data_IF_068340154689
#
_entry.id   IF_068340154689
#
_cell.length_a   1.000
_cell.length_b   1.000
_cell.length_c   1.000
_cell.angle_alpha   90.00
_cell.angle_beta   90.00
_cell.angle_gamma   90.00
#
_symmetry.space_group_name_H-M   'P 1'
#
loop_
_entity.id
_entity.type
_entity.pdbx_description
1 polymer ?
#
# COMPACT_ATOMS: atom_id res chain seq x y z
N UNK A 1 25.75 -21.98 -18.08
CA UNK A 1 25.09 -20.74 -16.97
C UNK A 1 23.91 -20.14 -18.13
N UNK A 2 22.92 -19.96 -17.38
CA UNK A 2 21.48 -19.62 -18.29
C UNK A 2 21.96 -17.85 -18.07
N UNK A 3 22.21 -17.06 -19.47
CA UNK A 3 22.19 -15.88 -19.28
C UNK A 3 20.80 -15.24 -19.09
N UNK A 4 20.63 -14.51 -17.52
CA UNK A 4 19.60 -13.68 -17.42
C UNK A 4 19.97 -11.69 -17.37
N UNK A 5 19.41 -10.93 -18.17
CA UNK A 5 18.01 -11.55 -19.45
C UNK A 5 18.37 -12.16 -20.14
N UNK A 6 17.67 -13.20 -21.09
CA UNK A 6 17.93 -13.81 -22.56
C UNK A 6 17.73 -12.77 -23.61
N UNK A 7 18.08 -13.57 -24.48
CA UNK A 7 18.17 -12.48 -25.63
C UNK A 7 17.13 -11.99 -26.19
N UNK A 8 15.50 -12.76 -25.98
CA UNK A 8 14.38 -11.66 -26.50
C UNK A 8 14.06 -10.98 -25.50
N UNK A 9 14.30 -11.28 -24.03
CA UNK A 9 13.82 -10.54 -23.25
C UNK A 9 15.17 -8.86 -23.37
N UNK A 10 16.53 -9.28 -23.50
CA UNK A 10 17.09 -7.80 -23.75
C UNK A 10 16.93 -6.97 -24.72
N UNK A 11 16.44 -7.52 -26.24
CA UNK A 11 16.03 -6.86 -26.79
C UNK A 11 14.31 -6.30 -26.86
N UNK A 12 13.43 -7.13 -26.19
CA UNK A 12 12.28 -5.45 -26.18
C UNK A 12 12.69 -4.97 -24.94
N UNK A 13 13.69 -5.45 -23.75
CA UNK A 13 13.74 -3.97 -22.91
C UNK A 13 14.96 -2.96 -23.08
N UNK A 14 15.63 -3.44 -24.55
CA UNK A 14 16.02 -2.43 -25.12
C UNK A 14 15.14 -1.45 -25.80
N UNK A 15 14.13 -1.78 -26.61
CA UNK A 15 13.53 -1.15 -27.34
C UNK A 15 12.07 -0.72 -26.49
N UNK A 16 11.88 -1.37 -25.26
CA UNK A 16 11.23 -0.27 -24.55
C UNK A 16 11.41 0.80 -24.21
N UNK A 17 13.28 0.92 -23.68
CA UNK A 17 13.50 2.21 -23.44
C UNK A 17 13.13 3.33 -24.03
N UNK A 18 13.45 2.79 -24.84
CA UNK A 18 13.04 4.09 -26.15
C UNK A 18 11.85 4.70 -26.68
N UNK A 19 11.00 4.13 -26.21
CA UNK A 19 9.44 4.66 -26.31
C UNK A 19 8.84 4.58 -24.43
N UNK A 20 9.46 4.32 -23.49
CA UNK A 20 8.90 4.22 -21.88
C UNK A 20 9.57 5.49 -21.26
N UNK A 21 9.39 5.72 -20.21
CA UNK A 21 10.23 6.00 -18.78
C UNK A 21 10.09 4.81 -17.95
N UNK A 22 11.40 4.62 -17.91
CA UNK A 22 11.26 3.14 -17.33
C UNK A 22 12.02 3.53 -16.02
N UNK A 23 11.85 4.19 -15.38
CA UNK A 23 12.25 4.68 -13.61
C UNK A 23 11.68 4.02 -12.82
N UNK A 24 10.92 3.10 -12.88
CA UNK A 24 10.28 2.00 -12.07
C UNK A 24 10.62 0.46 -11.97
N UNK A 25 10.82 0.21 -13.64
CA UNK A 25 11.60 -1.05 -13.79
C UNK A 25 12.57 -0.82 -12.73
N UNK A 26 12.93 -2.51 -12.29
CA UNK A 26 13.60 -3.03 -11.45
C UNK A 26 15.05 -4.12 -12.02
N UNK A 27 13.87 -5.18 -12.87
CA UNK A 27 14.66 -6.31 -13.39
C UNK A 27 14.03 -6.29 -14.72
N UNK A 28 15.41 -6.65 -15.56
CA UNK A 28 15.49 -6.81 -17.12
C UNK A 28 14.65 -8.24 -17.47
N UNK A 29 13.54 -8.17 -16.89
CA UNK A 29 12.54 -9.74 -17.39
C UNK A 29 11.35 -9.39 -17.87
N UNK A 30 10.87 -10.29 -18.91
CA UNK A 30 9.78 -9.39 -19.92
C UNK A 30 9.12 -11.05 -19.61
N UNK A 31 8.03 -11.06 -18.47
CA UNK A 31 7.06 -11.97 -18.10
C UNK A 31 6.13 -12.32 -18.99
N UNK A 32 6.14 -13.54 -19.90
CA UNK A 32 5.40 -14.02 -20.40
C UNK A 32 3.97 -14.55 -20.23
N UNK A 33 4.31 -15.53 -18.67
CA UNK A 33 3.09 -16.03 -18.12
C UNK A 33 3.23 -16.34 -16.43
N UNK A 34 2.30 -16.91 -15.79
CA UNK A 34 3.33 -16.93 -14.30
C UNK A 34 1.47 -18.03 -13.87
N UNK A 35 1.98 -18.81 -13.22
CA UNK A 35 1.11 -20.16 -11.95
C UNK A 35 1.29 -20.00 -11.24
N UNK A 36 0.36 -20.27 -10.05
CA UNK A 36 0.37 -19.82 -8.96
C UNK A 36 1.73 -18.87 -8.39
N UNK A 37 3.54 -19.77 -7.74
CA UNK A 37 4.33 -18.93 -7.40
C UNK A 37 5.42 -18.63 -8.56
N UNK A 38 4.88 -19.59 -9.69
CA UNK A 38 6.35 -19.54 -10.81
C UNK A 38 5.45 -18.60 -12.11
N UNK A 39 6.66 -18.08 -12.38
CA UNK A 39 6.97 -17.22 -13.50
C UNK A 39 7.44 -17.56 -14.80
N UNK A 40 6.93 -17.59 -15.98
CA UNK A 40 8.02 -17.59 -17.48
C UNK A 40 8.50 -16.37 -17.85
N UNK A 41 9.76 -16.16 -18.37
CA UNK A 41 10.07 -15.31 -19.29
C UNK A 41 9.49 -15.35 -20.68
N UNK A 42 9.83 -14.41 -21.57
CA UNK A 42 9.64 -14.71 -22.90
C UNK A 42 10.55 -15.18 -23.80
N UNK A 43 11.89 -15.31 -22.71
CA UNK A 43 13.23 -16.64 -23.40
C UNK A 43 12.42 -18.09 -22.86
N UNK A 44 11.68 -18.10 -22.01
CA UNK A 44 11.30 -19.96 -21.48
C UNK A 44 11.74 -19.57 -20.45
N UNK A 45 12.41 -19.13 -19.57
CA UNK A 45 12.63 -19.11 -18.63
C UNK A 45 12.05 -18.94 -17.17
N UNK A 46 11.73 -20.23 -16.74
CA UNK A 46 11.06 -20.64 -15.66
C UNK A 46 11.89 -19.75 -13.77
N UNK A 47 11.21 -18.91 -13.87
CA UNK A 47 11.69 -18.70 -12.21
C UNK A 47 10.14 -18.77 -10.88
N UNK A 48 11.06 -19.49 -9.64
CA UNK A 48 10.25 -19.05 -9.07
C UNK A 48 10.06 -17.59 -7.86
N UNK A 49 9.06 -17.21 -8.11
CA UNK A 49 8.48 -15.66 -7.44
C UNK A 49 8.48 -15.41 -6.27
N UNK A 50 9.22 -14.84 -5.56
CA UNK A 50 9.18 -14.37 -3.91
C UNK A 50 8.56 -13.01 -3.91
N UNK A 51 8.62 -12.93 -4.58
CA UNK A 51 7.87 -10.87 -4.90
C UNK A 51 6.30 -11.02 -4.38
N UNK A 52 5.60 -12.07 -5.37
CA UNK A 52 4.44 -11.47 -5.26
C UNK A 52 3.69 -10.82 -6.05
N UNK A 53 4.32 -9.99 -6.81
CA UNK A 53 4.60 -9.26 -7.68
C UNK A 53 4.07 -8.00 -6.06
N UNK A 54 5.08 -7.95 -5.90
CA UNK A 54 5.62 -6.77 -4.65
C UNK A 54 4.13 -6.42 -3.73
N UNK A 55 3.80 -8.19 -3.14
CA UNK A 55 2.93 -8.27 -2.15
C UNK A 55 1.53 -8.46 -2.75
N UNK A 56 1.32 -8.08 -4.35
CA UNK A 56 -0.31 -7.70 -4.95
C UNK A 56 -0.72 -9.08 -5.38
N UNK A 57 -0.51 -9.90 -5.09
CA UNK A 57 -0.93 -11.32 -6.09
C UNK A 57 -0.58 -12.17 -4.35
N UNK A 58 -1.77 -12.18 -3.13
CA UNK A 58 -1.98 -13.25 -2.18
C UNK A 58 -2.32 -14.48 -2.82
N UNK A 59 -2.99 -14.47 -3.49
CA UNK A 59 -3.46 -16.20 -4.06
C UNK A 59 -2.69 -17.14 -4.98
N UNK A 60 -1.48 -16.23 -5.70
CA UNK A 60 -0.58 -16.38 -6.80
C UNK A 60 -1.20 -15.98 -8.12
N UNK A 61 -0.09 -16.38 -9.20
CA UNK A 61 -0.69 -15.89 -10.77
C UNK A 61 -1.79 -17.38 -10.96
N UNK A 62 -2.51 -16.80 -12.01
CA UNK A 62 -3.80 -17.61 -12.79
C UNK A 62 -4.24 -18.05 -11.85
N UNK A 63 -4.89 -17.89 -10.82
CA UNK A 63 -5.60 -18.28 -9.64
C UNK A 63 -7.15 -19.57 -10.21
N UNK A 64 -7.23 -20.59 -10.88
CA UNK A 64 -8.41 -20.94 -11.52
C UNK A 64 -9.86 -20.50 -11.29
N UNK A 65 -10.33 -20.54 -9.79
CA UNK A 65 -11.13 -19.75 -9.60
C UNK A 65 -11.47 -18.24 -9.87
N UNK A 66 -10.18 -17.41 -10.07
CA UNK A 66 -10.43 -16.06 -10.47
C UNK A 66 -10.37 -15.78 -11.79
N UNK A 67 -9.75 -16.72 -12.59
CA UNK A 67 -10.06 -16.91 -13.95
C UNK A 67 -11.26 -17.09 -14.25
N UNK A 68 -11.87 -18.09 -13.85
CA UNK A 68 -13.32 -18.38 -14.63
C UNK A 68 -14.27 -17.83 -13.93
N UNK A 69 -14.86 -16.75 -12.86
CA UNK A 69 -15.19 -15.25 -12.39
C UNK A 69 -15.28 -14.58 -13.84
N UNK A 70 -13.64 -14.35 -14.03
CA UNK A 70 -13.24 -13.13 -15.37
C UNK A 70 -14.25 -13.41 -16.45
N UNK A 71 -13.43 -14.72 -16.96
CA UNK A 71 -14.10 -15.31 -17.89
C UNK A 71 -15.82 -15.21 -18.16
N UNK A 72 -16.48 -16.01 -17.18
CA UNK A 72 -17.67 -15.81 -16.86
C UNK A 72 -18.50 -14.20 -17.06
N UNK A 73 -18.06 -13.00 -16.19
CA UNK A 73 -18.09 -12.21 -16.45
C UNK A 73 -18.11 -11.78 -17.70
N UNK A 74 -17.13 -11.45 -18.22
CA UNK A 74 -17.02 -11.11 -19.44
C UNK A 74 -17.60 -11.72 -20.83
N UNK A 75 -18.28 -13.08 -20.65
CA UNK A 75 -19.27 -13.34 -21.10
C UNK A 75 -20.65 -13.20 -21.29
N UNK A 76 -21.37 -12.34 -19.51
CA UNK A 76 -21.70 -11.87 -19.41
C UNK A 76 -22.47 -10.13 -20.27
N UNK A 77 -23.83 -10.31 -20.40
CA UNK A 77 -24.30 -9.14 -20.90
C UNK A 77 -24.12 -7.69 -20.35
N UNK A 78 -23.89 -7.93 -18.78
CA UNK A 78 -23.08 -7.04 -18.09
C UNK A 78 -21.47 -6.39 -18.75
N UNK A 79 -21.39 -6.85 -19.85
CA UNK A 79 -19.86 -6.43 -19.83
C UNK A 79 -18.51 -6.16 -19.37
N UNK A 80 -17.63 -6.05 -19.63
CA UNK A 80 -16.77 -5.62 -19.11
C UNK A 80 -16.36 -4.10 -18.80
N UNK A 81 -17.30 -3.46 -19.52
CA UNK A 81 -17.35 -1.78 -19.29
C UNK A 81 -18.62 -1.53 -18.49
N UNK A 82 -18.57 -0.55 -18.06
CA UNK A 82 -19.41 -0.22 -16.92
C UNK A 82 -19.44 1.07 -16.65
N UNK A 83 -20.76 2.05 -17.39
CA UNK A 83 -21.33 3.46 -16.55
C UNK A 83 -21.15 3.37 -15.15
N UNK A 84 -20.28 3.28 -14.37
CA UNK A 84 -20.60 3.32 -13.07
C UNK A 84 -19.64 4.23 -12.01
N UNK A 85 -18.62 5.04 -12.62
CA UNK A 85 -18.05 6.25 -12.26
C UNK A 85 -18.67 7.00 -10.66
N UNK A 86 -18.77 8.31 -10.68
CA UNK A 86 -18.69 9.06 -8.99
C UNK A 86 -20.32 9.21 -9.76
N UNK A 87 -21.11 9.01 -10.62
CA UNK A 87 -22.40 9.40 -10.94
C UNK A 87 -23.48 8.41 -10.72
N UNK A 88 -23.19 7.03 -10.56
CA UNK A 88 -24.20 5.81 -10.82
C UNK A 88 -23.86 4.83 -10.08
N UNK A 89 -24.54 4.49 -9.14
CA UNK A 89 -24.68 3.11 -8.11
C UNK A 89 -24.61 1.88 -8.96
N UNK A 90 -23.91 0.81 -8.62
CA UNK A 90 -23.45 -0.16 -9.51
C UNK A 90 -23.23 -1.77 -7.78
N UNK A 91 -24.18 -2.42 -8.21
CA UNK A 91 -24.41 -3.49 -7.59
C UNK A 91 -23.12 -4.34 -6.95
N UNK A 92 -21.88 -4.69 -7.64
CA UNK A 92 -20.79 -5.05 -7.23
C UNK A 92 -20.10 -3.92 -6.68
N UNK A 93 -20.02 -2.82 -6.56
CA UNK A 93 -19.92 -1.64 -5.02
C UNK A 93 -20.24 -2.36 -4.01
N UNK A 94 -21.42 -1.97 -4.16
CA UNK A 94 -22.11 -2.43 -2.95
C UNK A 94 -22.03 -3.67 -2.36
N UNK A 95 -21.79 -5.10 -3.44
CA UNK A 95 -21.17 -6.36 -2.75
C UNK A 95 -20.06 -6.23 -2.34
N UNK A 96 -19.42 -5.52 -2.19
CA UNK A 96 -17.52 -5.54 -2.26
C UNK A 96 -17.81 -4.81 -0.95
N UNK A 97 -17.74 -3.64 -1.24
CA UNK A 97 -18.00 -2.67 -0.07
C UNK A 97 -18.93 -3.16 1.19
N UNK A 98 -19.76 -3.69 1.43
CA UNK A 98 -20.35 -5.54 2.09
C UNK A 98 -19.27 -6.38 2.58
N UNK A 99 -18.58 -7.25 1.78
CA UNK A 99 -17.46 -7.83 2.16
C UNK A 99 -16.33 -7.43 2.89
N UNK A 100 -16.04 -5.77 2.48
CA UNK A 100 -15.07 -5.23 3.04
C UNK A 100 -15.56 -5.18 4.84
N UNK A 101 -16.71 -4.38 4.57
CA UNK A 101 -16.95 -4.24 5.84
C UNK A 101 -17.11 -5.42 7.10
N UNK A 102 -17.24 -6.60 6.35
CA UNK A 102 -17.65 -7.88 7.25
C UNK A 102 -16.02 -8.63 7.79
N UNK A 103 -15.32 -7.74 7.04
CA UNK A 103 -13.83 -8.22 7.47
C UNK A 103 -13.01 -7.62 7.63
N UNK A 104 -13.57 -5.91 8.05
CA UNK A 104 -12.90 -4.83 8.80
C UNK A 104 -13.79 -4.28 9.88
N UNK A 105 -13.08 -3.09 10.90
CA UNK A 105 -13.60 -2.40 11.66
C UNK A 105 -15.36 -2.27 11.75
N UNK A 106 -15.95 -2.19 12.49
CA UNK A 106 -17.17 -1.69 12.79
C UNK A 106 -17.21 -0.19 12.40
N UNK A 107 -18.20 -0.01 12.03
CA UNK A 107 -19.00 1.83 12.12
C UNK A 107 -18.03 2.17 11.17
N UNK A 108 -17.68 1.61 10.03
CA UNK A 108 -16.66 2.48 8.85
C UNK A 108 -17.47 2.70 7.41
N UNK A 109 -17.09 3.03 6.66
CA UNK A 109 -17.27 3.70 5.57
C UNK A 109 -16.11 2.89 4.88
N UNK A 110 -16.29 2.57 3.31
CA UNK A 110 -15.59 2.12 2.26
C UNK A 110 -15.57 3.21 1.14
N UNK A 111 -14.25 3.92 0.87
CA UNK A 111 -14.14 4.83 -0.56
C UNK A 111 -13.66 4.30 -1.23
N UNK A 112 -13.99 4.27 -2.68
CA UNK A 112 -13.14 3.29 -3.92
C UNK A 112 -12.42 4.27 -4.33
N UNK A 113 -10.87 3.81 -4.81
CA UNK A 113 -10.58 4.33 -5.45
C UNK A 113 -9.29 3.30 -6.48
N UNK A 114 -8.63 3.72 -6.81
CA UNK A 114 -7.88 3.28 -8.41
C UNK A 114 -5.93 2.86 -7.47
N UNK A 115 -5.69 3.60 -7.04
CA UNK A 115 -4.26 2.74 -6.34
C UNK A 115 -4.49 3.38 -5.26
N UNK A 116 -2.64 2.73 -4.61
CA UNK A 116 -2.77 2.48 -3.28
C UNK A 116 -2.45 4.19 -3.00
N UNK A 117 -1.69 4.34 -3.85
CA UNK A 117 -1.28 6.13 -3.53
C UNK A 117 -2.50 6.82 -3.86
N UNK A 118 -3.61 6.83 -4.39
CA UNK A 118 -4.71 7.46 -3.73
C UNK A 118 -5.59 6.91 -3.55
N UNK A 119 -5.64 5.56 -2.13
CA UNK A 119 -6.40 5.57 -1.08
C UNK A 119 -5.45 6.63 0.06
N UNK A 120 -4.29 6.95 0.07
CA UNK A 120 -3.68 7.30 0.95
C UNK A 120 -3.53 9.00 0.75
N UNK A 121 -4.01 9.58 -0.62
CA UNK A 121 -4.32 10.92 -0.81
C UNK A 121 -5.62 11.27 -0.06
N UNK A 122 -6.36 10.13 -0.55
CA UNK A 122 -7.66 10.59 0.33
C UNK A 122 -8.17 10.29 1.88
N UNK A 123 -7.21 9.68 2.22
CA UNK A 123 -7.16 9.36 3.82
C UNK A 123 -6.69 10.64 4.08
N UNK A 124 -5.73 11.14 3.58
CA UNK A 124 -5.10 12.51 4.23
C UNK A 124 -5.99 14.01 3.69
N UNK A 125 -6.71 13.72 2.71
CA UNK A 125 -7.49 14.59 2.78
C UNK A 125 -8.58 14.63 3.56
N UNK A 126 -9.33 13.43 3.54
CA UNK A 126 -10.22 13.19 5.09
C UNK A 126 -9.72 13.46 6.19
N UNK A 127 -8.73 13.01 6.52
CA UNK A 127 -7.92 13.60 8.14
C UNK A 127 -8.17 15.67 7.73
N UNK A 128 -7.37 16.19 6.78
CA UNK A 128 -6.91 17.68 6.66
C UNK A 128 -8.66 17.97 6.62
N UNK A 129 -9.50 17.57 6.24
CA UNK A 129 -11.23 18.02 6.20
C UNK A 129 -11.89 18.49 7.45
N UNK A 130 -11.28 17.33 8.57
CA UNK A 130 -11.49 17.40 9.98
C UNK A 130 -10.58 18.27 10.84
N UNK A 131 -9.23 17.91 10.59
CA UNK A 131 -8.48 18.88 11.04
C UNK A 131 -7.63 20.13 11.08
N UNK A 132 -7.98 19.97 9.71
CA UNK A 132 -7.41 21.70 9.29
C UNK A 132 -6.00 21.26 8.71
N UNK A 133 -5.20 22.21 8.11
CA UNK A 133 -4.10 22.31 7.03
C UNK A 133 -3.26 21.89 7.83
N UNK A 134 -2.94 21.35 8.90
CA UNK A 134 -1.49 21.12 10.23
C UNK A 134 -0.74 20.19 9.48
N UNK A 135 0.38 20.04 10.12
CA UNK A 135 1.32 18.55 9.32
C UNK A 135 1.11 17.72 9.49
N UNK A 136 1.20 16.60 9.03
CA UNK A 136 1.34 14.90 9.33
C UNK A 136 2.53 14.46 9.90
N UNK A 137 2.08 13.46 10.61
CA UNK A 137 3.46 12.90 11.06
C UNK A 137 3.53 11.36 10.30
N UNK A 138 4.83 10.62 10.09
CA UNK A 138 5.01 9.75 9.24
C UNK A 138 6.42 9.05 9.66
N UNK A 139 6.70 7.89 9.61
CA UNK A 139 7.48 7.38 10.17
C UNK A 139 8.92 7.43 8.91
N UNK A 140 10.12 7.25 9.32
CA UNK A 140 11.07 7.05 8.52
C UNK A 140 11.44 6.01 7.60
N UNK A 141 11.45 5.39 6.91
CA UNK A 141 11.61 4.28 5.77
C UNK A 141 9.83 4.12 5.10
N UNK A 142 8.93 4.98 5.70
CA UNK A 142 7.50 4.47 5.31
C UNK A 142 7.73 4.56 3.96
N UNK A 143 6.74 3.88 3.05
CA UNK A 143 6.56 4.19 1.98
C UNK A 143 4.90 4.13 1.22
N UNK A 144 4.35 5.73 1.11
CA UNK A 144 2.77 5.67 0.88
C UNK A 144 2.61 5.65 -0.52
N UNK A 145 3.39 5.59 -1.70
CA UNK A 145 3.24 6.59 -2.94
C UNK A 145 4.12 7.54 -3.61
N UNK A 146 3.70 7.58 -4.84
CA UNK A 146 4.23 8.51 -5.73
C UNK A 146 3.91 9.69 -6.21
N UNK A 147 2.56 9.90 -5.52
CA UNK A 147 1.80 10.99 -6.09
C UNK A 147 2.50 12.30 -5.14
N UNK A 148 2.30 13.73 -5.40
CA UNK A 148 2.81 14.42 -4.69
C UNK A 148 2.63 14.74 -2.94
N UNK A 149 1.14 14.10 -3.00
CA UNK A 149 0.55 13.72 -1.13
C UNK A 149 1.50 13.07 -0.16
N UNK A 150 1.02 11.21 -1.43
CA UNK A 150 1.26 10.44 -0.56
C UNK A 150 2.94 10.81 -0.73
N UNK A 151 3.87 10.86 -1.74
CA UNK A 151 5.24 11.37 -1.80
C UNK A 151 5.74 12.23 -0.37
N UNK A 152 5.04 13.13 -0.11
CA UNK A 152 5.47 13.99 0.86
C UNK A 152 5.67 13.08 2.29
N UNK A 153 4.90 12.40 2.28
CA UNK A 153 4.71 10.83 3.61
C UNK A 153 5.75 9.86 3.47
N UNK A 154 6.11 9.52 2.05
CA UNK A 154 6.95 8.43 1.94
C UNK A 154 8.60 9.23 2.07
N UNK A 155 9.18 8.20 3.20
CA UNK A 155 11.12 8.65 3.05
C UNK A 155 11.56 6.90 3.27
N UNK A 156 10.93 6.05 2.38
CA UNK A 156 11.58 4.69 1.89
C UNK A 156 13.23 4.88 1.14
N UNK A 157 13.15 5.98 0.12
CA UNK A 157 14.41 6.22 -0.53
C UNK A 157 14.01 7.68 -0.93
N UNK A 158 15.44 8.51 -0.11
CA UNK A 158 15.29 9.96 -0.66
C UNK A 158 15.39 10.75 -1.67
N UNK A 159 15.54 9.97 -2.95
CA UNK A 159 15.54 10.19 -4.32
C UNK A 159 14.75 10.07 -5.03
N UNK A 160 13.45 9.37 -4.59
CA UNK A 160 12.39 9.60 -4.91
C UNK A 160 11.92 10.64 -4.89
N UNK A 161 12.02 11.30 -3.90
CA UNK A 161 11.48 13.04 -3.16
C UNK A 161 12.49 14.13 -3.58
N UNK A 162 13.66 13.76 -4.28
CA UNK A 162 14.77 14.74 -4.64
C UNK A 162 13.28 15.66 -5.68
N UNK A 163 13.81 17.36 -5.65
CA UNK A 163 13.02 17.97 -6.07
C UNK A 163 11.34 18.26 -6.54
N UNK A 164 11.00 17.52 -5.90
CA UNK A 164 9.41 17.89 -5.19
C UNK A 164 9.15 18.78 -4.00
N UNK A 165 7.98 19.27 -4.25
CA UNK A 165 7.14 20.06 -3.05
C UNK A 165 6.87 18.60 -2.33
N UNK A 166 6.79 19.44 -0.70
CA UNK A 166 6.14 18.79 -0.04
C UNK A 166 5.17 19.37 0.97
N UNK A 167 4.38 18.66 1.10
CA UNK A 167 3.65 18.66 2.17
C UNK A 167 4.05 18.42 3.62
N UNK A 168 3.78 20.06 5.05
CA UNK A 168 4.27 19.98 6.08
C UNK A 168 4.36 18.50 6.65
N UNK A 169 5.58 18.21 7.17
CA UNK A 169 5.60 16.51 7.70
C UNK A 169 6.46 16.18 8.82
N UNK A 170 6.05 15.81 9.89
CA UNK A 170 6.85 15.69 10.88
C UNK A 170 7.17 14.57 11.01
N UNK A 171 8.72 13.55 10.84
CA UNK A 171 9.48 12.26 11.11
C UNK A 171 9.81 11.77 12.24
N UNK A 172 9.51 10.66 12.38
CA UNK A 172 9.66 10.04 13.88
C UNK A 172 10.31 8.57 13.46
N UNK A 173 11.27 8.32 14.58
CA UNK A 173 11.67 6.90 13.77
C UNK A 173 10.48 5.75 14.29
N UNK A 174 10.93 4.87 13.03
CA UNK A 174 9.92 3.23 13.42
C UNK A 174 10.57 2.56 14.12
N UNK A 175 10.22 2.11 14.88
CA UNK A 175 10.62 1.23 15.89
C UNK A 175 9.81 -0.32 16.08
N UNK A 176 11.01 -1.21 15.65
CA UNK A 176 11.12 -2.34 15.76
C UNK A 176 11.03 -3.17 17.07
N UNK A 177 11.65 -2.73 18.12
CA UNK A 177 12.02 -3.08 19.55
C UNK A 177 11.17 -2.71 20.78
N UNK A 178 10.64 -3.17 21.37
CA UNK A 178 10.14 -2.74 22.99
C UNK A 178 10.90 -1.95 23.10
N UNK A 179 12.44 -2.08 23.10
CA UNK A 179 13.13 -1.53 24.02
C UNK A 179 14.00 -0.12 23.30
N UNK A 180 13.63 0.53 22.30
CA UNK A 180 14.07 1.06 21.64
C UNK A 180 14.07 2.73 22.19
N UNK A 181 14.75 3.50 22.37
CA UNK A 181 14.80 4.75 23.64
C UNK A 181 14.04 5.43 22.80
N UNK A 182 13.72 5.63 21.57
CA UNK A 182 12.89 6.73 20.81
C UNK A 182 11.61 6.07 20.31
N UNK A 183 10.75 4.70 21.33
CA UNK A 183 9.71 4.60 21.27
C UNK A 183 8.55 5.73 21.35
N UNK A 184 9.00 6.83 22.56
CA UNK A 184 7.86 7.94 22.68
C UNK A 184 8.20 8.76 21.88
N UNK A 185 9.01 8.88 20.59
CA UNK A 185 9.17 10.29 20.30
C UNK A 185 7.90 11.14 19.35
N UNK A 186 6.80 9.99 19.12
CA UNK A 186 6.04 10.92 18.66
C UNK A 186 4.99 11.72 20.04
N UNK A 187 5.29 11.37 21.14
CA UNK A 187 4.68 12.19 22.04
C UNK A 187 5.59 13.54 22.51
N UNK A 188 6.71 13.65 22.19
CA UNK A 188 7.13 14.80 22.01
C UNK A 188 6.93 15.63 21.15
N UNK A 189 7.11 15.12 19.93
CA UNK A 189 6.02 16.09 18.61
C UNK A 189 4.76 16.49 18.84
N UNK A 190 4.04 15.38 19.38
CA UNK A 190 2.62 16.22 19.98
C UNK A 190 2.47 17.14 21.07
N UNK A 191 3.60 17.08 21.62
CA UNK A 191 3.01 18.39 22.87
C UNK A 191 3.83 19.34 22.37
N UNK A 192 4.65 19.80 21.17
CA UNK A 192 4.82 20.57 20.36
C UNK A 192 4.65 20.85 19.62
N UNK A 193 4.03 20.42 18.76
CA UNK A 193 3.09 20.67 17.64
C UNK A 193 1.61 20.22 17.29
N UNK A 194 0.49 20.85 16.97
CA UNK A 194 -0.47 20.58 16.33
C UNK A 194 -0.38 19.59 15.34
N UNK A 195 -1.25 18.74 15.45
CA UNK A 195 -0.52 17.85 13.77
C UNK A 195 -1.99 17.27 12.90
N UNK A 196 -1.83 17.22 12.13
CA UNK A 196 -3.22 17.22 11.20
C UNK A 196 -3.88 14.87 10.88
N UNK A 197 -2.80 14.11 11.55
CA UNK A 197 -3.03 12.79 11.34
C UNK A 197 -1.25 12.15 12.05
N UNK A 198 -1.58 10.85 11.96
CA UNK A 198 -0.13 10.03 12.01
C UNK A 198 -0.81 9.09 11.04
N UNK A 199 0.27 8.98 10.10
CA UNK A 199 0.25 8.16 9.20
C UNK A 199 1.36 6.99 8.77
N UNK A 200 1.33 5.55 9.12
CA UNK A 200 2.49 4.80 9.47
C UNK A 200 1.81 3.44 8.56
N UNK A 201 3.19 2.88 8.21
CA UNK A 201 2.67 1.21 7.67
C UNK A 201 2.88 0.13 8.68
N UNK A 202 2.08 -0.58 9.66
CA UNK A 202 2.52 -1.40 10.66
C UNK A 202 4.31 -2.34 10.08
N UNK A 203 4.05 -2.91 9.07
CA UNK A 203 5.28 -3.46 8.21
C UNK A 203 5.81 -2.94 6.94
N UNK A 204 6.62 -1.87 7.26
CA UNK A 204 7.68 -1.09 6.01
C UNK A 204 7.72 -2.05 5.20
N UNK A 205 6.89 -2.11 3.80
CA UNK A 205 7.61 -2.77 2.86
C UNK A 205 8.82 -2.51 1.81
N UNK A 206 8.47 -1.72 1.57
CA UNK A 206 10.14 -0.32 0.46
C UNK A 206 10.75 -0.53 1.45
N UNK A 207 10.40 0.03 2.57
CA UNK A 207 11.92 0.32 3.69
C UNK A 207 12.58 -0.87 4.50
N UNK A 208 12.07 -1.84 3.77
CA UNK A 208 12.79 -2.93 4.17
C UNK A 208 12.22 -3.91 4.76
N UNK A 209 11.17 -4.26 4.75
CA UNK A 209 10.18 -5.15 5.50
C UNK A 209 10.58 -5.17 6.78
N UNK A 210 10.31 -4.15 7.78
CA UNK A 210 10.63 -4.01 8.91
C UNK A 210 9.19 -3.78 9.86
N UNK A 211 9.06 -5.08 10.98
CA UNK A 211 8.23 -5.33 11.18
C UNK A 211 7.87 -4.45 12.63
N UNK A 212 6.97 -3.74 13.12
CA UNK A 212 6.23 -3.04 14.23
C UNK A 212 6.82 -3.35 15.09
N UNK A 213 6.96 -3.02 16.16
CA UNK A 213 7.01 -3.81 17.49
C UNK A 213 5.79 -3.23 18.23
N UNK A 214 5.38 -4.26 19.10
CA UNK A 214 3.99 -4.65 19.83
C UNK A 214 3.48 -3.20 20.51
N UNK A 215 4.22 -2.66 21.07
CA UNK A 215 4.11 -1.52 22.08
C UNK A 215 4.08 -0.24 21.32
N UNK A 216 5.09 -0.29 20.15
CA UNK A 216 5.15 1.08 19.33
C UNK A 216 4.19 1.34 18.73
N UNK A 217 3.44 0.34 18.23
CA UNK A 217 1.95 0.57 17.49
C UNK A 217 1.01 0.89 18.49
N UNK A 218 0.98 0.14 19.42
CA UNK A 218 -0.13 0.50 21.04
C UNK A 218 0.12 1.77 21.70
N UNK A 219 1.45 2.24 21.83
CA UNK A 219 1.53 3.24 21.69
C UNK A 219 0.87 4.88 21.12
N UNK A 220 1.61 4.30 19.37
CA UNK A 220 0.69 5.47 18.56
C UNK A 220 -0.32 5.44 18.91
N UNK A 221 -1.67 4.14 19.08
CA UNK A 221 -3.15 4.59 18.96
C UNK A 221 -3.50 5.23 20.41
N UNK A 222 -2.70 4.75 21.28
CA UNK A 222 -2.78 5.67 22.78
C UNK A 222 -2.40 7.17 22.56
N UNK A 223 -1.70 7.57 22.11
CA UNK A 223 -1.07 8.98 21.56
C UNK A 223 -2.08 9.70 20.50
N UNK A 224 -2.85 9.15 19.43
CA UNK A 224 -3.18 9.16 18.84
C UNK A 224 -5.13 10.02 19.28
N UNK A 225 -5.09 8.76 20.81
CA UNK A 225 -6.35 8.94 21.24
C UNK A 225 -6.73 10.24 22.00
N UNK A 226 -5.54 10.13 22.95
CA UNK A 226 -4.96 11.16 23.94
C UNK A 226 -5.01 12.80 23.51
N UNK A 227 -4.35 12.91 22.06
CA UNK A 227 -4.36 14.38 21.13
C UNK A 227 -5.44 14.66 20.49
N UNK A 228 -6.18 13.13 20.39
CA UNK A 228 -7.41 13.53 20.00
C UNK A 228 -7.28 13.29 18.04
N UNK A 229 -6.20 13.06 17.77
CA UNK A 229 -5.38 13.03 16.15
C UNK A 229 -5.91 11.64 15.50
N UNK A 230 -6.72 11.80 14.14
CA UNK A 230 -6.87 10.89 13.24
C UNK A 230 -5.65 9.65 13.33
N UNK A 231 -5.52 8.65 13.24
CA UNK A 231 -4.72 7.40 12.93
C UNK A 231 -5.00 7.09 11.52
N UNK A 232 -3.90 6.78 10.95
CA UNK A 232 -4.20 6.32 9.53
C UNK A 232 -3.17 5.00 9.60
N UNK A 233 -3.69 3.40 9.28
CA UNK A 233 -2.66 3.06 9.02
C UNK A 233 -2.61 2.38 7.10
N UNK A 234 -1.70 2.17 6.72
CA UNK A 234 -1.06 2.32 5.11
C UNK A 234 -1.25 0.46 5.15
N UNK A 235 -2.07 -0.20 4.73
CA UNK A 235 -1.99 -2.06 4.68
C UNK A 235 -2.10 -2.06 3.15
N UNK A 236 -2.02 -1.21 2.19
CA UNK A 236 -2.06 -1.40 0.69
C UNK A 236 -0.98 -3.04 0.38
N UNK A 237 -0.04 -2.86 1.39
CA UNK A 237 1.05 -3.97 0.99
C UNK A 237 0.95 -5.28 1.94
N UNK A 238 0.66 -4.79 3.26
CA UNK A 238 0.19 -5.65 4.27
C UNK A 238 -1.39 -6.64 4.52
N UNK A 239 -1.88 -5.93 3.74
CA UNK A 239 -3.22 -6.61 4.13
C UNK A 239 -3.65 -7.37 3.83
N UNK A 240 -4.83 -7.52 3.77
CA UNK A 240 -5.66 -8.70 2.51
C UNK A 240 -5.19 -9.82 2.56
N UNK A 241 -5.03 -10.41 4.12
CA UNK A 241 -4.38 -11.76 4.09
C UNK A 241 -2.86 -12.21 3.85
N UNK A 242 -2.57 -11.37 3.87
CA UNK A 242 -0.34 -11.04 3.86
C UNK A 242 0.05 -11.38 4.84
N UNK A 243 -0.51 -11.22 5.96
CA UNK A 243 0.13 -11.99 7.55
C UNK A 243 -0.51 -13.18 8.26
N UNK A 244 -1.41 -13.48 7.65
CA UNK A 244 -2.80 -14.53 7.83
C UNK A 244 -3.80 -13.91 8.78
N UNK A 245 -3.91 -12.82 8.57
CA UNK A 245 -4.99 -11.61 9.05
C UNK A 245 -5.58 -11.07 7.97
N UNK A 246 -6.56 -10.74 7.95
CA UNK A 246 -7.37 -9.72 6.56
C UNK A 246 -6.53 -8.46 6.77
N UNK A 247 -6.16 -8.24 8.33
CA UNK A 247 -5.98 -7.05 8.24
C UNK A 247 -4.64 -7.45 9.51
N UNK A 248 -3.62 -6.42 8.95
CA UNK A 248 -2.30 -6.59 10.05
C UNK A 248 -2.11 -5.94 11.40
N UNK A 249 -3.16 -5.09 11.81
CA UNK A 249 -3.42 -4.23 12.85
C UNK A 249 -4.23 -5.39 13.63
N UNK A 250 -4.60 -6.06 13.35
CA UNK A 250 -5.47 -7.31 14.22
C UNK A 250 -4.62 -8.40 14.80
N UNK A 251 -3.32 -8.47 14.46
CA UNK A 251 -2.20 -8.69 15.21
C UNK A 251 -1.82 -7.74 16.49
N UNK A 252 -1.55 -6.69 16.94
CA UNK A 252 -1.53 -5.68 17.39
C UNK A 252 -2.61 -5.16 18.56
N UNK A 253 -3.80 -5.29 18.44
CA UNK A 253 -5.17 -5.57 18.79
C UNK A 253 -5.33 -3.88 19.13
N UNK A 254 -5.27 -3.20 18.06
CA UNK A 254 -5.44 -1.80 17.60
C UNK A 254 -6.40 -1.45 16.79
N UNK A 255 -6.95 -0.63 16.46
CA UNK A 255 -7.62 -0.13 15.10
C UNK A 255 -7.50 1.47 14.61
N UNK A 256 -7.06 1.42 13.58
CA UNK A 256 -6.76 2.49 13.25
C UNK A 256 -8.03 3.71 13.19
N UNK A 257 -7.93 5.25 12.38
CA UNK A 257 -9.39 5.74 12.26
C UNK A 257 -9.63 5.55 10.82
N UNK A 258 -8.44 5.60 10.07
CA UNK A 258 -8.73 5.43 8.67
C UNK A 258 -7.93 4.36 8.07
N UNK A 259 -7.96 3.52 7.37
CA UNK A 259 -6.91 2.44 6.71
C UNK A 259 -7.24 2.07 4.98
N UNK A 260 -6.12 2.38 4.75
CA UNK A 260 -5.59 2.29 3.17
C UNK A 260 -5.19 0.87 2.38
#
# INVERSE_FOLDING_TARGET
MVNIPGPKATKLVDEFKKITYDSTFTYPLVIKTGRRCKIEDIDGIEFLDFTSNIGSCPLGYSHPDILEIIKEYCSSERGAHKIAGQDFYCEEHFNIASKLLSVSKKNCKVFFINSGAEAVENAIKIAYKKMGPLPGVSCISDFHGRTLGALSFTLSKEVQKTNFPELPVKRIKFCTVDSDPQINQLESVLKEYKVAFILTEIIQGEGGLNVASKLFIQNIRKLADEYNVPLIFDEVQSGMGRTGKWWVYEHYGVEPDIMT
#
